data_IF_157411337370
#
_entry.id   IF_157411337370
#
_cell.length_a   1.000
_cell.length_b   1.000
_cell.length_c   1.000
_cell.angle_alpha   90.00
_cell.angle_beta   90.00
_cell.angle_gamma   90.00
#
_symmetry.space_group_name_H-M   'P 1'
#
loop_
_entity.id
_entity.type
_entity.pdbx_description
1 polymer ?
#
# COMPACT_ATOMS: atom_id res chain seq x y z
N UNK A 1 6.36 -16.02 -19.14
CA UNK A 1 7.24 -16.40 -19.96
C UNK A 1 8.51 -17.32 -19.02
N UNK A 2 8.92 -17.47 -20.03
CA UNK A 2 9.68 -18.50 -19.62
C UNK A 2 10.74 -17.87 -19.01
N UNK A 3 11.84 -18.00 -18.26
CA UNK A 3 13.19 -17.65 -17.41
C UNK A 3 14.26 -16.68 -19.04
N UNK A 4 14.35 -17.46 -20.24
CA UNK A 4 15.29 -17.13 -20.79
C UNK A 4 14.65 -16.04 -21.76
N UNK A 5 13.06 -16.28 -22.08
CA UNK A 5 12.40 -15.12 -22.55
C UNK A 5 11.97 -14.17 -21.36
N UNK A 6 12.43 -13.86 -20.31
CA UNK A 6 12.32 -12.96 -19.29
C UNK A 6 13.73 -12.38 -19.77
N UNK A 7 14.73 -12.98 -20.11
CA UNK A 7 16.15 -12.04 -19.71
C UNK A 7 16.04 -11.01 -21.30
N UNK A 8 15.34 -11.66 -22.34
CA UNK A 8 15.19 -10.91 -23.48
C UNK A 8 14.52 -9.91 -23.59
N UNK A 9 13.22 -10.06 -22.66
CA UNK A 9 12.27 -9.13 -22.15
C UNK A 9 13.27 -8.09 -21.50
N UNK A 10 13.77 -7.98 -20.83
CA UNK A 10 14.82 -7.12 -19.89
C UNK A 10 15.46 -6.67 -20.67
N UNK A 11 16.12 -7.12 -21.81
CA UNK A 11 16.83 -6.53 -22.37
C UNK A 11 16.83 -5.53 -23.15
N UNK A 12 15.19 -5.51 -23.64
CA UNK A 12 14.43 -5.21 -24.44
C UNK A 12 14.47 -4.03 -23.78
N UNK A 13 13.74 -4.53 -23.06
CA UNK A 13 13.15 -2.76 -21.72
C UNK A 13 14.39 -1.68 -21.52
N UNK A 14 15.34 -2.16 -21.49
CA UNK A 14 16.76 -1.50 -20.67
C UNK A 14 16.96 -0.85 -22.16
N UNK A 15 17.12 -1.05 -23.04
CA UNK A 15 17.32 -0.17 -24.38
C UNK A 15 16.56 0.88 -24.52
N UNK A 16 14.92 0.56 -24.66
CA UNK A 16 13.91 1.01 -24.91
C UNK A 16 14.19 2.49 -23.76
N UNK A 17 14.33 1.62 -22.46
CA UNK A 17 14.22 3.33 -21.35
C UNK A 17 15.74 3.84 -21.96
N UNK A 18 16.83 3.49 -22.44
CA UNK A 18 17.86 4.11 -22.79
C UNK A 18 17.70 4.84 -23.67
N UNK A 19 17.06 4.50 -24.65
CA UNK A 19 16.51 5.48 -26.12
C UNK A 19 16.25 6.72 -25.69
N UNK A 20 15.65 6.96 -24.10
CA UNK A 20 14.54 8.27 -23.87
C UNK A 20 13.11 7.96 -24.41
N UNK A 21 12.97 7.06 -24.78
CA UNK A 21 11.39 7.01 -25.54
C UNK A 21 10.86 7.46 -24.40
N UNK A 22 10.46 6.89 -22.80
CA UNK A 22 10.05 7.14 -21.93
C UNK A 22 9.73 8.30 -21.03
N UNK A 23 10.79 9.54 -21.36
CA UNK A 23 11.28 10.37 -20.42
C UNK A 23 10.05 11.97 -21.02
N UNK A 24 9.88 11.93 -22.18
CA UNK A 24 8.97 13.25 -22.56
C UNK A 24 7.60 12.73 -21.58
N UNK A 25 7.30 14.62 -20.94
CA UNK A 25 6.15 14.52 -20.68
C UNK A 25 4.64 14.08 -21.06
N UNK A 26 4.89 14.35 -22.81
CA UNK A 26 3.89 14.29 -23.73
C UNK A 26 3.55 12.62 -23.69
N UNK A 27 4.60 11.65 -23.08
CA UNK A 27 4.54 10.25 -23.72
C UNK A 27 3.99 9.60 -22.73
N UNK A 28 4.23 9.97 -21.02
CA UNK A 28 4.18 9.64 -19.88
C UNK A 28 2.71 9.76 -20.13
N UNK A 29 2.22 11.31 -20.24
CA UNK A 29 0.97 11.56 -20.16
C UNK A 29 -0.25 10.54 -21.53
N UNK A 30 0.30 10.20 -22.47
CA UNK A 30 -0.32 9.49 -23.39
C UNK A 30 -0.59 8.01 -23.04
N UNK A 31 0.46 7.36 -22.46
CA UNK A 31 0.56 5.96 -21.83
C UNK A 31 -0.43 5.52 -20.52
N UNK A 32 -0.99 6.92 -19.58
CA UNK A 32 -2.06 7.11 -18.50
C UNK A 32 -3.43 7.03 -19.34
N UNK A 33 -3.05 7.89 -20.26
CA UNK A 33 -4.37 8.01 -20.96
C UNK A 33 -4.84 6.77 -21.44
N UNK A 34 -4.00 5.97 -22.02
CA UNK A 34 -3.78 4.70 -22.63
C UNK A 34 -4.21 4.02 -21.83
N UNK A 35 -3.96 4.06 -20.63
CA UNK A 35 -4.74 2.87 -19.54
C UNK A 35 -5.74 3.16 -19.32
N UNK A 36 -5.93 4.03 -18.78
CA UNK A 36 -7.44 4.62 -18.80
C UNK A 36 -8.70 4.29 -19.61
N UNK A 37 -8.45 4.32 -20.37
CA UNK A 37 -9.07 3.89 -22.24
C UNK A 37 -9.29 2.17 -21.99
N UNK A 38 -8.19 1.73 -21.45
CA UNK A 38 -8.20 0.26 -21.73
C UNK A 38 -8.99 -0.26 -20.24
N UNK A 39 -8.85 -0.03 -19.05
CA UNK A 39 -9.47 0.16 -18.06
C UNK A 39 -11.07 0.37 -17.89
N UNK A 40 -11.37 1.14 -18.87
CA UNK A 40 -12.89 1.67 -19.36
C UNK A 40 -13.35 0.66 -20.26
N UNK A 41 -12.44 0.64 -20.98
CA UNK A 41 -12.92 -0.25 -22.07
C UNK A 41 -13.27 -2.13 -21.26
N UNK A 42 -12.08 -2.12 -21.11
CA UNK A 42 -12.40 -3.99 -20.63
C UNK A 42 -13.05 -4.24 -19.27
N UNK A 43 -13.53 -3.31 -18.91
CA UNK A 43 -13.81 -3.00 -17.08
C UNK A 43 -14.98 -4.30 -16.72
N UNK A 44 -15.95 -4.78 -17.77
CA UNK A 44 -16.41 -5.71 -17.45
C UNK A 44 -15.59 -7.53 -17.27
N UNK A 45 -14.72 -7.35 -18.50
CA UNK A 45 -13.62 -8.21 -18.03
C UNK A 45 -12.96 -8.54 -16.71
N UNK A 46 -12.45 -7.24 -16.61
CA UNK A 46 -11.99 -7.40 -15.22
C UNK A 46 -12.76 -7.13 -13.83
N UNK A 47 -14.11 -6.99 -14.18
CA UNK A 47 -15.23 -7.06 -12.59
C UNK A 47 -15.04 -9.02 -12.63
N UNK A 48 -15.47 -9.37 -13.52
CA UNK A 48 -16.03 -10.65 -13.88
C UNK A 48 -14.82 -11.31 -12.99
N UNK A 49 -13.11 -10.89 -13.34
CA UNK A 49 -11.94 -11.68 -13.15
C UNK A 49 -11.89 -11.50 -11.33
N UNK A 50 -12.48 -10.38 -10.79
CA UNK A 50 -12.17 -10.52 -9.52
C UNK A 50 -13.68 -11.20 -8.86
N UNK A 51 -14.62 -11.39 -9.48
CA UNK A 51 -16.07 -11.99 -9.14
C UNK A 51 -15.28 -13.86 -8.91
N UNK A 52 -14.42 -14.01 -10.11
CA UNK A 52 -14.39 -15.23 -10.27
C UNK A 52 -12.99 -15.07 -9.20
N UNK A 53 -11.86 -14.65 -8.82
CA UNK A 53 -11.00 -14.88 -7.87
C UNK A 53 -11.61 -14.65 -6.57
N UNK A 54 -12.23 -13.19 -6.31
CA UNK A 54 -12.58 -13.29 -4.73
C UNK A 54 -14.27 -13.27 -4.38
N UNK A 55 -15.22 -13.82 -5.51
CA UNK A 55 -16.20 -13.39 -5.36
C UNK A 55 -17.01 -12.07 -5.11
N UNK A 56 -16.20 -11.27 -5.11
CA UNK A 56 -16.69 -9.68 -5.45
C UNK A 56 -17.83 -9.47 -6.06
N UNK A 57 -18.73 -8.92 -5.56
CA UNK A 57 -19.70 -8.18 -6.37
C UNK A 57 -19.00 -7.10 -7.55
N UNK A 58 -19.61 -6.90 -8.65
CA UNK A 58 -19.29 -5.79 -9.13
C UNK A 58 -19.31 -4.40 -8.56
N UNK A 59 -20.32 -4.03 -7.58
CA UNK A 59 -20.16 -3.18 -6.72
C UNK A 59 -18.85 -3.31 -6.02
N UNK A 60 -18.76 -3.94 -5.26
CA UNK A 60 -17.50 -3.76 -4.84
C UNK A 60 -15.96 -4.15 -5.12
N UNK A 61 -15.71 -4.46 -6.22
CA UNK A 61 -14.62 -4.82 -7.14
C UNK A 61 -14.52 -3.41 -7.50
N UNK A 62 -15.86 -2.59 -8.29
CA UNK A 62 -15.49 -1.43 -8.73
C UNK A 62 -15.20 -0.29 -7.49
N UNK A 63 -15.66 -0.10 -6.42
CA UNK A 63 -15.52 0.84 -5.20
C UNK A 63 -13.83 0.09 -4.62
N UNK A 64 -13.87 -0.87 -4.75
CA UNK A 64 -12.35 -1.26 -4.13
C UNK A 64 -10.97 -1.60 -4.80
N UNK A 65 -11.12 -1.79 -5.82
CA UNK A 65 -10.29 -2.03 -6.61
C UNK A 65 -10.60 -0.99 -7.97
N UNK A 66 -11.22 -1.49 -8.99
CA UNK A 66 -10.67 -0.58 -10.32
C UNK A 66 -11.25 0.51 -9.94
N UNK A 67 -12.08 1.74 -9.38
CA UNK A 67 -12.17 2.90 -9.13
C UNK A 67 -11.07 3.65 -8.47
N UNK A 68 -10.55 2.90 -7.45
CA UNK A 68 -9.45 3.66 -6.93
C UNK A 68 -8.10 3.36 -7.65
N UNK A 69 -7.75 2.72 -8.82
CA UNK A 69 -7.04 2.36 -9.72
C UNK A 69 -7.21 3.98 -10.71
N UNK A 70 -8.55 4.06 -10.82
CA UNK A 70 -8.61 4.94 -11.82
C UNK A 70 -8.87 6.60 -11.35
N UNK A 71 -8.91 6.44 -9.98
CA UNK A 71 -8.66 7.58 -9.54
C UNK A 71 -6.98 7.66 -8.91
N UNK A 72 -6.21 7.17 -9.20
CA UNK A 72 -4.74 7.15 -8.72
C UNK A 72 -4.11 7.79 -10.20
N UNK A 73 -4.72 7.19 -11.27
CA UNK A 73 -4.37 7.47 -12.89
C UNK A 73 -4.57 9.03 -12.65
N UNK A 74 -5.88 9.49 -12.68
CA UNK A 74 -6.33 11.05 -12.79
C UNK A 74 -5.75 11.49 -12.37
N UNK A 75 -5.12 11.21 -10.84
CA UNK A 75 -4.55 12.14 -10.09
C UNK A 75 -3.38 12.50 -10.60
N UNK A 76 -2.24 11.16 -10.94
CA UNK A 76 -1.04 11.72 -11.37
C UNK A 76 -1.39 11.88 -12.52
N UNK A 77 -2.08 11.64 -13.71
CA UNK A 77 -1.88 12.43 -14.76
C UNK A 77 -2.20 13.95 -14.76
N UNK A 78 -2.97 14.36 -13.83
CA UNK A 78 -3.19 15.76 -13.40
C UNK A 78 -1.84 16.65 -12.92
N UNK A 79 -1.28 15.77 -11.91
CA UNK A 79 -0.60 16.26 -11.35
C UNK A 79 1.47 16.72 -11.97
N UNK A 80 1.45 15.26 -13.37
CA UNK A 80 2.33 14.85 -13.88
C UNK A 80 3.28 15.94 -13.82
N UNK A 81 2.81 17.19 -14.60
CA UNK A 81 3.65 18.06 -14.94
C UNK A 81 4.56 18.94 -13.71
N UNK A 82 3.93 18.83 -12.96
CA UNK A 82 4.32 19.73 -11.34
C UNK A 82 5.13 18.63 -10.74
N UNK A 83 4.99 17.17 -10.73
CA UNK A 83 6.16 16.27 -10.16
C UNK A 83 6.93 16.35 -10.51
N UNK A 84 7.00 16.35 -12.28
CA UNK A 84 8.01 16.58 -13.28
C UNK A 84 9.48 17.09 -13.03
N UNK A 85 8.48 18.44 -12.39
CA UNK A 85 9.43 19.87 -13.27
C UNK A 85 10.22 19.94 -12.03
N UNK A 86 12.47 20.48 -12.63
CA UNK A 86 13.35 20.92 -12.21
C UNK A 86 12.86 21.45 -10.75
N UNK A 87 13.17 21.38 -9.02
CA UNK A 87 13.13 22.20 -8.30
C UNK A 87 14.36 23.29 -8.06
N UNK A 88 14.30 24.53 -8.28
CA UNK A 88 15.28 25.64 -8.05
C UNK A 88 15.86 25.87 -6.68
N UNK A 89 16.91 26.12 -6.22
CA UNK A 89 17.46 26.57 -5.05
C UNK A 89 18.26 27.81 -5.27
N UNK A 90 18.14 28.72 -4.45
CA UNK A 90 19.21 29.64 -4.32
C UNK A 90 20.46 28.88 -3.24
N UNK A 91 21.50 29.63 -3.93
CA UNK A 91 22.68 28.69 -3.60
C UNK A 91 23.38 29.62 -1.88
N UNK A 92 23.92 28.90 -1.29
CA UNK A 92 23.95 29.36 -0.09
C UNK A 92 25.44 30.78 -0.04
N UNK A 93 25.60 31.67 0.68
CA UNK A 93 26.58 32.46 0.21
C UNK A 93 27.91 32.14 -0.36
N UNK A 94 28.12 31.36 0.80
CA UNK A 94 29.79 30.45 0.35
C UNK A 94 29.83 29.78 -1.07
N UNK A 95 28.74 29.39 -1.47
CA UNK A 95 29.09 29.08 -2.85
C UNK A 95 28.34 30.04 -4.01
N UNK A 96 27.73 31.34 -3.53
CA UNK A 96 27.37 32.51 -4.51
C UNK A 96 28.70 32.98 -5.89
N UNK A 97 28.33 32.83 -6.71
CA UNK A 97 27.20 33.02 -7.70
C UNK A 97 26.76 31.65 -8.26
N UNK A 98 25.62 30.90 -7.89
CA UNK A 98 25.69 29.62 -8.48
C UNK A 98 24.01 29.47 -7.47
N UNK A 99 23.41 28.31 -9.24
CA UNK A 99 22.15 28.12 -8.79
C UNK A 99 21.98 26.68 -8.36
N UNK A 100 21.46 26.09 -7.70
CA UNK A 100 21.03 24.47 -7.03
C UNK A 100 19.74 24.31 -8.18
N UNK A 101 20.11 23.34 -8.64
CA UNK A 101 18.44 22.10 -9.11
C UNK A 101 18.78 20.82 -8.86
N UNK A 102 17.24 20.48 -8.46
CA UNK A 102 17.18 19.07 -8.39
C UNK A 102 16.08 18.77 -9.31
N UNK A 103 16.50 17.88 -9.37
CA UNK A 103 15.68 17.02 -11.19
C UNK A 103 15.50 15.65 -10.74
N UNK A 104 14.12 15.27 -10.78
CA UNK A 104 13.76 14.11 -10.59
C UNK A 104 13.53 13.18 -12.00
N UNK A 105 14.46 12.60 -11.59
CA UNK A 105 14.46 11.30 -12.72
C UNK A 105 14.21 10.04 -12.68
N UNK A 106 13.59 8.68 -13.33
CA UNK A 106 13.27 7.55 -13.34
C UNK A 106 14.42 6.80 -13.25
N UNK A 107 14.11 5.69 -12.34
CA UNK A 107 15.33 4.44 -11.70
C UNK A 107 15.64 4.03 -13.19
N UNK A 108 14.99 3.47 -14.29
CA UNK A 108 15.02 3.11 -15.06
C UNK A 108 13.94 1.42 -15.69
N UNK A 109 14.66 0.35 -15.17
CA UNK A 109 13.80 -0.70 -15.53
C UNK A 109 13.11 -1.32 -14.25
N UNK A 110 11.87 -1.12 -13.73
CA UNK A 110 10.93 -1.17 -12.67
C UNK A 110 10.46 -2.58 -12.57
N UNK A 111 10.70 -3.35 -11.68
CA UNK A 111 10.30 -4.52 -10.59
C UNK A 111 8.51 -4.22 -10.13
N UNK A 112 7.73 -4.80 -10.29
CA UNK A 112 6.24 -4.07 -9.78
C UNK A 112 5.95 -5.70 -8.84
N UNK A 113 5.59 -6.19 -7.99
CA UNK A 113 5.80 -7.45 -7.52
C UNK A 113 4.38 -7.52 -6.76
N UNK A 114 2.78 -7.97 -6.80
CA UNK A 114 1.94 -7.60 -6.53
C UNK A 114 0.85 -8.77 -6.24
N UNK A 115 0.28 -8.49 -4.76
CA UNK A 115 -0.05 -9.53 -4.16
C UNK A 115 -1.94 -9.85 -4.92
N UNK A 116 -2.90 -10.83 -4.60
CA UNK A 116 -4.08 -11.50 -4.66
C UNK A 116 -4.62 -10.47 -4.08
N UNK A 117 -4.89 -9.67 -2.66
CA UNK A 117 -6.27 -9.59 -2.11
C UNK A 117 -7.07 -8.37 -2.79
N UNK A 118 -6.31 -6.99 -3.16
CA UNK A 118 -7.00 -6.47 -4.60
C UNK A 118 -6.08 -6.25 -5.77
N UNK A 119 -6.65 -7.48 -6.89
CA UNK A 119 -5.51 -7.79 -7.66
C UNK A 119 -5.57 -6.76 -8.76
N UNK A 120 -6.31 -5.91 -8.61
CA UNK A 120 -6.08 -4.91 -9.67
C UNK A 120 -5.80 -3.49 -9.27
N UNK A 121 -6.08 -3.28 -8.26
CA UNK A 121 -5.24 -1.75 -7.53
C UNK A 121 -4.20 -1.40 -6.99
N UNK A 122 -3.61 -3.18 -6.62
CA UNK A 122 -2.56 -3.24 -6.02
C UNK A 122 -1.38 -3.81 -7.11
N UNK A 123 -1.70 -3.82 -7.87
CA UNK A 123 -1.07 -4.38 -9.15
C UNK A 123 -1.18 -2.86 -10.37
N UNK A 124 -2.10 -2.40 -10.23
CA UNK A 124 -2.03 -1.01 -11.15
C UNK A 124 -1.49 0.05 -10.43
N UNK A 125 -1.73 0.53 -9.80
CA UNK A 125 -1.64 1.94 -9.23
C UNK A 125 0.12 1.97 -8.59
N UNK A 126 1.10 1.04 -8.54
CA UNK A 126 2.28 0.85 -8.59
C UNK A 126 3.01 1.04 -10.17
N UNK A 127 1.88 0.46 -11.09
CA UNK A 127 2.30 0.58 -12.44
C UNK A 127 1.70 2.09 -12.98
N UNK A 128 1.20 2.51 -12.34
CA UNK A 128 0.55 4.29 -12.99
C UNK A 128 1.81 5.09 -12.42
N UNK A 129 2.25 4.31 -11.38
CA UNK A 129 3.75 5.53 -10.61
C UNK A 129 4.65 5.47 -11.34
N UNK A 130 4.92 4.17 -11.66
CA UNK A 130 6.15 3.73 -12.83
C UNK A 130 5.67 4.68 -14.25
N UNK A 131 4.60 4.46 -14.60
CA UNK A 131 4.47 4.95 -15.97
C UNK A 131 4.51 6.67 -15.84
N UNK A 132 4.21 7.21 -14.69
CA UNK A 132 4.33 8.73 -14.47
C UNK A 132 5.91 9.12 -14.42
N UNK A 133 6.24 8.04 -13.79
CA UNK A 133 8.34 8.57 -13.70
C UNK A 133 8.75 8.11 -14.61
N UNK A 134 8.50 7.68 -15.68
CA UNK A 134 9.28 7.63 -16.62
C UNK A 134 10.07 6.42 -17.01
N UNK A 135 9.07 5.08 -16.35
CA UNK A 135 9.92 3.78 -16.11
C UNK A 135 9.50 2.95 -16.95
N UNK A 136 10.07 1.88 -17.64
CA UNK A 136 10.08 0.93 -17.99
C UNK A 136 9.36 -0.04 -17.13
N UNK A 137 8.56 -1.13 -17.20
CA UNK A 137 8.16 -2.47 -16.01
C UNK A 137 8.15 -3.50 -16.45
N UNK A 138 8.32 -4.78 -15.61
CA UNK A 138 7.64 -5.97 -15.63
C UNK A 138 6.26 -5.90 -13.99
N UNK A 139 5.33 -6.43 -14.66
CA UNK A 139 4.38 -6.77 -13.58
C UNK A 139 4.21 -8.15 -13.16
N UNK A 140 4.07 -8.25 -12.59
CA UNK A 140 3.83 -9.76 -11.26
C UNK A 140 2.71 -9.68 -10.35
N UNK A 141 1.68 -9.92 -11.18
CA UNK A 141 0.27 -10.36 -10.47
C UNK A 141 0.37 -11.66 -9.49
N UNK A 142 -0.37 -10.87 -8.99
CA UNK A 142 -0.25 -12.11 -7.43
C UNK A 142 -0.78 -13.99 -8.05
N UNK A 143 -0.66 -14.59 -7.59
CA UNK A 143 -0.70 -15.93 -8.43
C UNK A 143 -2.08 -16.48 -7.66
N UNK A 144 -2.38 -15.76 -6.53
CA UNK A 144 -3.39 -16.62 -5.50
C UNK A 144 -4.93 -15.87 -6.56
N UNK A 145 -4.65 -14.93 -7.29
CA UNK A 145 -5.84 -14.71 -8.37
C UNK A 145 -5.49 -14.86 -9.68
N UNK A 146 -5.53 -15.96 -10.09
CA UNK A 146 -5.39 -16.46 -11.04
C UNK A 146 -6.19 -16.03 -12.19
N UNK A 147 -7.33 -15.96 -12.41
CA UNK A 147 -8.01 -14.95 -13.43
C UNK A 147 -8.31 -13.23 -13.73
N UNK A 148 -7.76 -12.69 -12.30
CA UNK A 148 -7.47 -11.32 -12.27
C UNK A 148 -6.36 -11.32 -13.10
N UNK A 149 -4.93 -12.24 -12.82
CA UNK A 149 -3.60 -12.27 -13.23
C UNK A 149 -3.28 -12.35 -14.70
N UNK A 150 -4.59 -13.03 -15.15
CA UNK A 150 -5.01 -13.27 -16.35
C UNK A 150 -5.42 -12.04 -16.91
N UNK A 151 -6.29 -12.00 -16.73
CA UNK A 151 -7.21 -10.43 -17.36
C UNK A 151 -6.54 -9.08 -17.49
N UNK A 152 -5.52 -8.94 -16.43
CA UNK A 152 -4.27 -8.23 -16.62
C UNK A 152 -2.99 -7.96 -17.90
N UNK A 153 -2.80 -9.33 -17.63
CA UNK A 153 -1.45 -9.64 -18.78
C UNK A 153 -2.79 -9.43 -20.11
N UNK A 154 -4.03 -10.03 -20.21
CA UNK A 154 -4.56 -9.90 -21.58
C UNK A 154 -4.27 -8.41 -21.83
N UNK A 155 -5.11 -7.29 -21.09
CA UNK A 155 -5.78 -6.08 -21.10
C UNK A 155 -4.62 -4.96 -21.13
N UNK A 156 -3.03 -5.41 -20.21
CA UNK A 156 -2.09 -4.98 -20.71
C UNK A 156 -1.29 -5.07 -21.64
N UNK A 157 -1.41 -6.37 -22.48
CA UNK A 157 -0.66 -6.70 -23.50
C UNK A 157 -1.30 -6.26 -24.56
N UNK A 158 -2.96 -5.91 -24.68
CA UNK A 158 -3.26 -5.29 -25.76
C UNK A 158 -2.97 -3.90 -25.79
N UNK A 159 -2.73 -2.99 -24.79
CA UNK A 159 -1.95 -2.08 -25.31
C UNK A 159 -0.65 -1.15 -24.88
N UNK A 160 -0.40 -2.20 -24.48
CA UNK A 160 1.58 -1.73 -24.55
C UNK A 160 2.34 -3.10 -25.05
N UNK A 161 3.58 -2.47 -25.60
CA UNK A 161 4.28 -3.78 -25.90
C UNK A 161 5.15 -3.84 -25.14
N UNK A 162 6.03 -5.30 -25.30
CA UNK A 162 6.61 -5.73 -23.94
C UNK A 162 7.96 -5.01 -23.71
N UNK A 163 8.34 -4.60 -24.42
CA UNK A 163 10.13 -3.46 -24.58
C UNK A 163 9.47 -2.47 -23.50
N UNK A 164 8.11 -2.11 -23.07
CA UNK A 164 7.75 -1.12 -22.58
C UNK A 164 7.21 -1.39 -20.57
N UNK A 165 5.95 -2.47 -21.13
CA UNK A 165 5.38 -2.76 -20.09
C UNK A 165 5.49 -4.48 -20.35
N UNK A 166 5.53 -5.33 -19.76
CA UNK A 166 5.48 -6.33 -19.48
C UNK A 166 4.79 -7.18 -17.94
N UNK A 167 3.69 -8.39 -18.18
CA UNK A 167 3.33 -8.72 -17.17
C UNK A 167 3.78 -10.32 -17.22
N UNK A 168 4.37 -10.45 -15.87
CA UNK A 168 4.92 -12.10 -15.81
C UNK A 168 3.88 -12.51 -15.11
N UNK A 169 3.28 -13.92 -16.12
CA UNK A 169 2.91 -14.64 -15.24
C UNK A 169 3.29 -15.68 -14.36
N UNK A 170 2.61 -16.80 -13.06
CA UNK A 170 3.95 -17.43 -12.34
C UNK A 170 3.03 -17.44 -11.27
N UNK A 171 3.99 -18.47 -10.41
CA UNK A 171 4.39 -18.29 -8.99
C UNK A 171 5.37 -17.99 -8.50
N UNK A 172 5.54 -18.91 -6.98
CA UNK A 172 6.60 -18.09 -6.41
C UNK A 172 7.59 -18.39 -7.16
N UNK A 173 8.03 -19.23 -7.55
CA UNK A 173 9.69 -19.57 -8.62
C UNK A 173 9.31 -18.88 -9.01
N UNK A 174 8.66 -17.90 -9.99
CA UNK A 174 8.47 -17.07 -11.08
C UNK A 174 9.18 -15.91 -10.39
N UNK A 175 8.23 -15.55 -9.78
CA UNK A 175 8.97 -14.33 -8.64
C UNK A 175 10.09 -14.31 -7.73
N UNK A 176 10.73 -15.27 -7.24
CA UNK A 176 11.79 -15.92 -6.62
C UNK A 176 13.31 -15.31 -8.13
N UNK A 177 13.20 -15.57 -9.21
CA UNK A 177 13.61 -15.54 -10.21
C UNK A 177 13.71 -14.22 -10.65
N UNK A 178 12.65 -13.61 -10.39
CA UNK A 178 12.63 -11.82 -11.08
C UNK A 178 13.75 -11.58 -10.21
N UNK A 179 13.16 -11.15 -8.69
CA UNK A 179 13.69 -10.61 -7.92
C UNK A 179 15.40 -10.67 -7.94
N UNK A 180 16.15 -12.10 -8.46
CA UNK A 180 17.17 -12.03 -8.57
C UNK A 180 18.38 -10.99 -9.97
N UNK A 181 17.12 -10.74 -10.81
CA UNK A 181 17.78 -9.68 -12.09
C UNK A 181 17.94 -8.72 -11.84
N UNK A 182 18.37 -8.20 -12.71
CA UNK A 182 19.03 -6.44 -12.54
C UNK A 182 17.90 -5.48 -12.59
N UNK A 183 17.11 -5.23 -11.69
CA UNK A 183 16.26 -4.31 -12.23
C UNK A 183 16.89 -2.79 -11.50
N UNK A 184 16.36 -1.74 -11.39
CA UNK A 184 16.69 -0.68 -11.24
C UNK A 184 15.87 0.05 -10.17
N UNK A 185 14.83 -0.77 -9.52
CA UNK A 185 14.04 -0.57 -8.76
C UNK A 185 12.99 -1.61 -8.30
N UNK A 186 12.49 -1.96 -7.32
CA UNK A 186 11.71 -3.23 -6.64
C UNK A 186 10.69 -2.22 -5.87
N UNK A 187 9.11 -2.90 -6.26
CA UNK A 187 8.44 -2.05 -5.27
C UNK A 187 7.42 -3.89 -5.17
N UNK A 188 7.04 -3.75 -4.03
CA UNK A 188 6.53 -4.99 -3.58
C UNK A 188 5.97 -5.13 -2.27
N UNK A 189 5.08 -5.52 -2.49
CA UNK A 189 3.07 -5.67 -1.64
C UNK A 189 3.34 -7.04 -1.05
N UNK A 190 3.28 -7.05 -0.12
CA UNK A 190 2.84 -8.41 0.49
C UNK A 190 3.29 -8.86 2.12
N UNK A 191 3.39 -10.03 2.51
CA UNK A 191 3.82 -10.34 3.91
C UNK A 191 5.05 -9.77 4.27
N UNK A 192 5.44 -9.38 5.38
CA UNK A 192 6.59 -9.27 6.31
C UNK A 192 7.78 -10.33 5.58
N UNK A 193 7.63 -11.53 5.71
CA UNK A 193 8.24 -12.63 5.48
C UNK A 193 9.01 -12.50 4.49
N UNK A 194 7.62 -12.48 3.00
CA UNK A 194 8.85 -11.98 2.16
C UNK A 194 9.09 -11.09 1.92
N UNK A 195 8.57 -10.07 2.07
CA UNK A 195 9.33 -8.02 1.87
C UNK A 195 10.99 -8.75 2.43
N UNK A 196 11.07 -9.20 3.60
CA UNK A 196 11.91 -9.44 3.92
C UNK A 196 13.35 -10.23 2.75
N UNK A 197 13.01 -11.72 2.00
CA UNK A 197 13.58 -12.18 1.31
C UNK A 197 13.97 -11.18 0.11
N UNK A 198 12.89 -10.22 -0.61
CA UNK A 198 12.74 -8.96 -1.71
C UNK A 198 13.92 -8.50 -0.80
N UNK A 199 13.90 -7.67 -0.39
CA UNK A 199 15.11 -6.98 0.27
C UNK A 199 16.41 -7.43 -0.01
N UNK A 200 16.53 -8.85 0.39
CA UNK A 200 18.11 -9.58 1.05
C UNK A 200 18.64 -10.08 -0.76
N UNK A 201 17.58 -10.16 -1.66
CA UNK A 201 17.95 -10.62 -3.01
C UNK A 201 18.23 -9.02 -3.34
N UNK A 202 17.51 -7.70 -3.63
CA UNK A 202 17.41 -6.61 -4.12
C UNK A 202 19.24 -6.01 -3.60
N UNK A 203 19.44 -6.12 -2.41
CA UNK A 203 20.51 -6.02 -1.91
C UNK A 203 21.86 -6.79 -2.63
N UNK A 204 21.75 -7.35 -2.87
CA UNK A 204 22.70 -8.13 -3.81
C UNK A 204 23.60 -7.13 -5.28
N UNK A 205 22.44 -6.65 -5.48
CA UNK A 205 22.73 -5.15 -6.64
C UNK A 205 22.54 -3.79 -6.42
N UNK A 206 22.22 -3.25 -5.06
CA UNK A 206 21.89 -2.61 -4.31
C UNK A 206 20.76 -1.50 -5.66
N UNK A 207 19.62 -2.66 -5.47
CA UNK A 207 18.57 -1.90 -5.99
C UNK A 207 17.70 -1.49 -5.03
N UNK A 208 17.46 -0.25 -5.15
CA UNK A 208 16.30 0.37 -3.60
C UNK A 208 14.57 -0.31 -3.99
N UNK A 209 14.22 -0.19 -2.92
CA UNK A 209 13.27 -0.98 -2.77
C UNK A 209 11.81 -0.47 -2.19
N UNK A 210 10.56 -0.43 -2.06
CA UNK A 210 9.48 -0.19 -1.68
C UNK A 210 8.63 -1.31 -1.42
N UNK A 211 8.92 -1.47 0.21
CA UNK A 211 7.64 -2.58 0.79
C UNK A 211 6.54 -2.38 1.43
N UNK A 212 5.29 -2.40 0.95
CA UNK A 212 4.03 -2.39 1.56
C UNK A 212 3.63 -3.43 1.95
N UNK A 213 3.93 -3.78 3.37
CA UNK A 213 3.65 -5.19 4.38
C UNK A 213 2.43 -4.92 5.18
N UNK A 214 2.14 -5.76 6.03
CA UNK A 214 1.27 -5.45 6.63
C UNK A 214 1.54 -6.02 8.61
N UNK A 215 0.37 -5.77 9.38
CA UNK A 215 0.86 -6.10 10.63
C UNK A 215 -0.57 -5.93 11.14
N UNK A 216 -0.72 -5.73 12.49
CA UNK A 216 -1.72 -5.55 13.05
C UNK A 216 -2.67 -4.78 13.58
N UNK A 217 -3.40 -4.33 12.41
CA UNK A 217 -3.56 -2.74 12.79
C UNK A 217 -4.78 -2.50 13.61
N UNK A 218 -4.42 -1.87 15.11
CA UNK A 218 -5.99 -1.87 16.04
C UNK A 218 -6.54 -0.51 16.01
N UNK A 219 -7.56 -1.04 16.33
CA UNK A 219 -8.94 -0.24 16.28
C UNK A 219 -8.79 0.44 18.19
N UNK A 220 -8.65 1.39 17.80
CA UNK A 220 -8.92 2.36 19.91
C UNK A 220 -9.96 3.11 20.07
N UNK A 221 -10.96 2.75 20.72
CA UNK A 221 -11.67 3.30 21.10
C UNK A 221 -11.93 4.22 22.19
N UNK A 222 -11.86 5.42 22.22
CA UNK A 222 -11.68 6.01 23.31
C UNK A 222 -13.24 6.15 23.80
N UNK A 223 -12.82 6.78 25.83
CA UNK A 223 -14.17 6.59 26.18
C UNK A 223 -15.39 7.77 25.81
N UNK A 224 -14.86 8.51 25.04
CA UNK A 224 -16.29 9.37 24.84
C UNK A 224 -16.06 9.30 22.91
N UNK A 225 -16.25 7.87 22.58
CA UNK A 225 -16.18 7.53 21.56
C UNK A 225 -17.53 7.49 20.53
N UNK A 226 -18.27 7.88 20.07
CA UNK A 226 -19.31 7.24 19.30
C UNK A 226 -19.62 6.07 18.72
N UNK A 227 -20.23 5.46 20.01
CA UNK A 227 -20.38 3.96 19.68
C UNK A 227 -20.77 3.47 18.25
N UNK A 228 -22.26 4.11 18.15
CA UNK A 228 -22.83 3.29 17.09
C UNK A 228 -21.85 4.05 15.79
N UNK A 229 -21.44 5.24 16.06
CA UNK A 229 -20.91 5.49 14.28
C UNK A 229 -19.43 4.65 14.29
N UNK A 230 -18.74 4.18 15.61
CA UNK A 230 -17.69 3.39 15.27
C UNK A 230 -18.12 2.06 14.98
N UNK A 231 -19.56 1.79 15.38
CA UNK A 231 -19.65 0.05 15.19
C UNK A 231 -19.77 0.04 13.57
N UNK A 232 -20.47 1.03 12.98
CA UNK A 232 -20.60 1.22 11.46
C UNK A 232 -19.19 1.02 10.38
N UNK A 233 -18.81 1.97 10.97
CA UNK A 233 -17.18 2.27 10.34
C UNK A 233 -16.09 1.03 10.44
N UNK A 234 -15.97 0.62 11.54
CA UNK A 234 -15.53 -0.70 11.58
C UNK A 234 -16.06 -1.37 11.29
N UNK A 235 -16.96 -2.36 11.11
CA UNK A 235 -17.74 -3.09 10.64
C UNK A 235 -17.61 -3.37 8.84
N UNK A 236 -17.58 -1.82 8.51
CA UNK A 236 -17.38 -1.61 6.95
C UNK A 236 -16.16 -2.20 6.61
N UNK A 237 -15.31 -1.53 7.48
CA UNK A 237 -13.36 -1.63 7.41
C UNK A 237 -13.41 -2.72 7.41
N UNK A 238 -13.75 -3.78 8.18
CA UNK A 238 -13.21 -4.95 8.85
C UNK A 238 -13.38 -5.94 7.68
N UNK A 239 -14.85 -5.54 7.28
CA UNK A 239 -15.49 -6.93 6.84
C UNK A 239 -15.47 -6.78 5.13
N UNK A 240 -14.80 -5.51 4.38
CA UNK A 240 -14.64 -5.17 3.59
C UNK A 240 -13.42 -6.48 2.67
N UNK A 241 -13.89 -6.92 1.70
CA UNK A 241 -12.92 -8.03 1.10
C UNK A 241 -12.89 -9.39 2.29
N UNK A 242 -14.01 -9.32 2.73
CA UNK A 242 -13.66 -10.18 4.33
C UNK A 242 -12.87 -10.33 4.75
N UNK A 243 -12.51 -9.33 5.23
CA UNK A 243 -11.27 -8.97 5.92
C UNK A 243 -9.51 -9.05 5.37
N UNK A 244 -9.72 -9.61 4.37
CA UNK A 244 -8.59 -9.62 3.72
C UNK A 244 -7.84 -8.48 2.82
N UNK A 245 -7.21 -7.52 3.86
CA UNK A 245 -7.10 -6.54 3.74
C UNK A 245 -5.83 -5.38 4.31
N UNK A 246 -4.92 -5.08 3.76
CA UNK A 246 -4.02 -4.70 4.99
C UNK A 246 -3.66 -3.78 5.91
N UNK A 247 -4.78 -3.22 5.25
CA UNK A 247 -5.14 -2.10 6.66
C UNK A 247 -6.54 -2.01 7.02
N UNK A 248 -7.00 -3.39 6.85
CA UNK A 248 -8.07 -3.82 7.91
C UNK A 248 -8.12 -3.53 9.55
N UNK A 249 -9.12 -3.20 10.06
CA UNK A 249 -9.30 -3.51 11.49
C UNK A 249 -9.02 -4.48 11.99
N UNK A 250 -7.61 -5.10 12.48
CA UNK A 250 -7.31 -6.71 12.79
C UNK A 250 -7.96 -6.82 14.35
N UNK A 251 -8.23 -5.92 14.97
CA UNK A 251 -8.92 -6.10 16.38
C UNK A 251 -9.21 -4.44 16.92
N UNK A 252 -10.04 -4.90 18.11
CA UNK A 252 -10.97 -3.07 18.58
C UNK A 252 -10.61 -3.59 19.96
N UNK A 253 -10.07 -2.48 20.55
CA UNK A 253 -9.88 -2.45 21.99
C UNK A 253 -11.00 -1.23 22.38
N UNK A 254 -11.99 -1.61 23.42
CA UNK A 254 -12.85 -0.65 23.56
C UNK A 254 -12.32 -0.60 25.56
N UNK A 255 -13.10 0.24 25.58
CA UNK A 255 -13.75 0.37 27.76
C UNK A 255 -14.15 -0.55 28.11
N UNK A 256 -14.17 -0.64 29.02
CA UNK A 256 -14.58 -2.25 29.74
C UNK A 256 -16.11 -2.16 29.66
N UNK A 257 -16.50 -0.94 29.85
CA UNK A 257 -18.10 -0.69 29.80
C UNK A 257 -18.58 -0.23 28.81
N UNK A 258 -18.09 -0.20 27.70
CA UNK A 258 -18.57 0.19 26.57
C UNK A 258 -18.48 -1.82 25.70
N UNK A 259 -18.15 -2.37 26.10
CA UNK A 259 -17.90 -3.73 25.11
C UNK A 259 -19.45 -4.18 25.17
N UNK A 260 -20.35 -4.69 26.04
CA UNK A 260 -21.57 -4.58 25.30
C UNK A 260 -22.05 -3.86 24.06
N UNK A 261 -22.51 -2.80 24.70
CA UNK A 261 -23.08 -1.73 23.70
C UNK A 261 -22.56 -1.59 22.52
N UNK A 262 -21.31 -1.85 22.45
CA UNK A 262 -20.71 -1.78 20.88
C UNK A 262 -20.65 -3.29 20.36
N UNK A 263 -20.52 -4.59 21.34
CA UNK A 263 -20.99 -5.17 20.19
C UNK A 263 -22.09 -5.60 19.79
N UNK A 264 -23.19 -4.94 20.26
CA UNK A 264 -24.50 -4.95 19.90
C UNK A 264 -24.55 -4.16 18.52
N UNK A 265 -24.06 -3.14 18.79
CA UNK A 265 -24.00 -2.33 17.74
C UNK A 265 -23.12 -2.79 16.42
N UNK A 266 -22.35 -3.65 16.64
CA UNK A 266 -21.49 -4.54 15.39
C UNK A 266 -22.39 -5.36 14.83
N UNK A 267 -23.05 -6.13 15.53
CA UNK A 267 -24.17 -7.34 14.98
C UNK A 267 -25.38 -6.31 14.58
N UNK A 268 -25.93 -5.44 15.04
CA UNK A 268 -26.73 -4.93 13.86
C UNK A 268 -26.27 -4.36 13.08
N UNK A 269 -25.15 -3.62 12.51
CA UNK A 269 -24.83 -3.43 11.49
C UNK A 269 -24.35 -4.41 10.47
N UNK A 270 -23.62 -5.25 10.80
CA UNK A 270 -23.49 -6.37 10.20
C UNK A 270 -24.88 -7.14 9.27
N UNK A 271 -25.72 -7.01 10.45
CA UNK A 271 -27.30 -7.94 9.84
C UNK A 271 -27.72 -6.61 8.53
N UNK A 272 -27.18 -5.04 8.44
CA UNK A 272 -27.59 -4.61 7.60
C UNK A 272 -27.30 -4.40 6.70
N UNK A 273 -25.58 -4.81 7.08
CA UNK A 273 -24.36 -5.09 5.59
C UNK A 273 -24.71 -6.58 4.82
N UNK A 274 -24.86 -7.19 5.53
CA UNK A 274 -25.23 -8.67 4.99
C UNK A 274 -26.36 -9.65 5.52
N UNK A 275 -27.16 -9.16 6.05
CA UNK A 275 -28.24 -9.85 6.08
C UNK A 275 -28.12 -10.54 7.34
N UNK A 276 -29.29 -11.26 7.63
CA UNK A 276 -29.53 -12.54 8.70
C UNK A 276 -28.59 -13.92 8.52
N UNK A 277 -28.68 -13.81 7.32
CA UNK A 277 -27.89 -15.45 7.22
C UNK A 277 -26.70 -14.44 5.81
N UNK A 278 -25.09 -14.52 6.20
CA UNK A 278 -24.27 -13.79 5.10
C UNK A 278 -23.74 -14.73 4.68
N UNK A 279 -24.28 -15.79 4.63
CA UNK A 279 -23.48 -16.91 3.64
C UNK A 279 -24.28 -16.90 2.32
N UNK A 280 -25.37 -16.75 2.30
CA UNK A 280 -26.39 -17.15 1.91
C UNK A 280 -26.82 -15.83 0.68
N UNK A 281 -26.30 -14.51 1.44
CA UNK A 281 -26.07 -13.28 0.15
C UNK A 281 -24.68 -13.47 -0.65
N UNK A 282 -25.03 -12.38 -1.97
CA UNK A 282 -24.07 -12.33 -2.46
C UNK A 282 -23.17 -11.07 -2.70
N UNK A 283 -23.16 -10.72 -1.50
CA UNK A 283 -22.01 -9.41 -0.82
C UNK A 283 -21.11 -9.66 -0.29
N UNK A 284 -20.75 -11.48 0.52
CA UNK A 284 -19.53 -11.61 1.29
C UNK A 284 -18.85 -12.50 0.15
N UNK A 285 -17.59 -11.77 -0.23
CA UNK A 285 -16.17 -12.41 -0.61
C UNK A 285 -16.33 -13.48 -0.03
N UNK A 286 -15.15 -14.61 -0.11
CA UNK A 286 -14.50 -15.50 -0.13
C UNK A 286 -12.87 -15.54 -0.18
N UNK A 287 -12.43 -16.50 1.01
CA UNK A 287 -11.19 -16.13 1.33
C UNK A 287 -10.04 -16.97 0.29
N UNK A 288 -9.01 -16.95 -0.25
CA UNK A 288 -8.13 -17.13 -0.66
C UNK A 288 -8.15 -18.49 -0.82
N UNK A 289 -7.69 -19.80 -1.06
CA UNK A 289 -7.45 -20.91 -1.45
C UNK A 289 -6.52 -21.54 0.33
N UNK A 290 -5.88 -21.01 0.59
CA UNK A 290 -5.08 -21.45 1.71
C UNK A 290 -5.49 -20.96 3.09
N UNK A 291 -6.27 -20.06 3.03
CA UNK A 291 -6.64 -19.15 3.78
C UNK A 291 -7.81 -19.82 4.79
N UNK A 292 -8.81 -19.87 4.27
CA UNK A 292 -10.11 -20.80 4.80
C UNK A 292 -9.81 -21.78 6.12
N UNK A 293 -8.72 -22.45 5.45
CA UNK A 293 -8.23 -23.32 7.01
C UNK A 293 -8.24 -23.00 7.79
N UNK A 294 -7.26 -22.14 7.96
CA UNK A 294 -6.17 -21.28 8.83
C UNK A 294 -7.37 -20.47 9.80
N UNK A 295 -7.81 -19.92 9.08
CA UNK A 295 -8.66 -18.48 9.33
C UNK A 295 -10.29 -19.54 10.28
N UNK A 296 -10.51 -20.61 9.24
CA UNK A 296 -12.21 -21.43 10.52
C UNK A 296 -11.21 -22.11 11.64
N UNK A 297 -9.70 -21.99 12.15
CA UNK A 297 -9.35 -22.69 13.21
C UNK A 297 -8.92 -21.47 14.14
N UNK A 298 -9.04 -20.21 13.57
CA UNK A 298 -9.28 -19.28 14.98
C UNK A 298 -10.70 -18.90 15.62
N UNK A 299 -11.41 -19.11 14.96
CA UNK A 299 -13.09 -19.18 15.38
C UNK A 299 -13.03 -19.58 16.68
N UNK A 300 -12.16 -20.46 16.96
CA UNK A 300 -12.10 -21.14 18.56
C UNK A 300 -11.31 -20.13 19.52
N UNK A 301 -11.10 -19.16 19.09
CA UNK A 301 -9.64 -18.03 19.85
C UNK A 301 -10.51 -17.38 20.47
N UNK A 302 -11.57 -17.40 20.81
CA UNK A 302 -12.90 -16.70 21.92
C UNK A 302 -14.38 -17.01 21.99
N UNK A 303 -14.91 -16.40 22.55
CA UNK A 303 -16.54 -16.36 22.44
C UNK A 303 -17.06 -15.90 21.35
N UNK A 304 -17.73 -16.28 20.53
CA UNK A 304 -18.44 -16.46 19.24
C UNK A 304 -20.02 -15.33 19.76
N UNK A 305 -19.37 -14.08 19.03
CA UNK A 305 -20.46 -12.98 19.95
C UNK A 305 -21.18 -13.22 18.57
N UNK A 306 -21.11 -12.83 17.74
CA UNK A 306 -21.66 -12.70 16.16
C UNK A 306 -21.16 -13.76 15.24
N UNK A 307 -21.64 -14.48 14.31
CA UNK A 307 -21.06 -14.66 13.15
C UNK A 307 -20.61 -16.51 13.58
N UNK A 308 -20.10 -16.77 12.96
CA UNK A 308 -19.24 -18.46 13.36
C UNK A 308 -19.02 -19.43 11.64
N UNK A 309 -20.22 -18.96 11.19
CA UNK A 309 -20.99 -19.80 10.58
C UNK A 309 -19.52 -20.21 9.12
N UNK A 310 -19.34 -21.36 8.91
CA UNK A 310 -18.68 -21.18 7.25
C UNK A 310 -19.11 -21.90 6.73
N UNK A 311 -18.67 -22.09 5.47
CA UNK A 311 -18.87 -22.45 4.17
C UNK A 311 -17.55 -22.77 3.05
N UNK A 312 -16.92 -24.25 3.87
CA UNK A 312 -15.82 -24.55 3.21
C UNK A 312 -15.76 -24.73 1.96
N UNK A 313 -16.94 -25.13 1.20
CA UNK A 313 -16.73 -25.51 -0.45
C UNK A 313 -16.94 -24.06 -0.88
N UNK A 314 -17.62 -23.14 -0.42
CA UNK A 314 -17.27 -21.95 -0.88
C UNK A 314 -16.45 -20.92 -0.50
N UNK A 315 -15.68 -21.42 0.52
CA UNK A 315 -14.43 -20.59 1.11
C UNK A 315 -15.17 -19.59 1.53
N UNK A 316 -15.77 -19.72 2.29
CA UNK A 316 -16.37 -18.15 2.97
C UNK A 316 -16.51 -18.86 4.34
N UNK A 317 -16.37 -17.38 5.08
CA UNK A 317 -16.54 -17.59 6.97
C UNK A 317 -16.93 -15.90 7.07
N UNK A 318 -18.50 -16.59 7.23
CA UNK A 318 -19.56 -15.25 8.09
C UNK A 318 -18.87 -14.27 8.62
N UNK A 319 -19.31 -12.85 8.44
CA UNK A 319 -18.42 -11.74 9.55
C UNK A 319 -18.74 -12.73 11.17
N UNK A 320 -17.72 -12.19 11.50
CA UNK A 320 -18.21 -12.96 13.01
C UNK A 320 -17.17 -11.89 14.14
N UNK A 321 -17.63 -11.76 15.54
CA UNK A 321 -16.90 -11.08 16.46
C UNK A 321 -16.36 -12.20 17.32
N UNK A 322 -15.59 -12.37 18.34
CA UNK A 322 -15.03 -12.44 19.47
C UNK A 322 -15.27 -11.63 20.00
N UNK A 323 -15.23 -12.29 21.19
CA UNK A 323 -15.25 -11.17 23.03
C UNK A 323 -15.03 -12.63 23.96
N UNK A 324 -14.28 -12.38 25.18
CA UNK A 324 -13.76 -12.81 25.88
C UNK A 324 -12.32 -13.66 25.61
N UNK A 325 -11.42 -13.14 25.03
CA UNK A 325 -10.62 -13.71 24.16
C UNK A 325 -9.13 -13.86 24.68
N UNK A 326 -8.55 -15.09 25.32
CA UNK A 326 -7.47 -14.81 26.15
C UNK A 326 -6.40 -14.70 25.67
N UNK A 327 -5.34 -13.59 26.55
CA UNK A 327 -4.17 -13.08 25.94
C UNK A 327 -3.23 -14.00 25.33
N UNK A 328 -3.09 -15.37 25.89
CA UNK A 328 -2.25 -15.84 24.93
C UNK A 328 -3.44 -17.09 23.54
N UNK A 329 -4.54 -16.25 23.25
CA UNK A 329 -5.06 -16.94 22.23
C UNK A 329 -4.41 -16.83 20.75
N UNK A 330 -4.97 -17.81 20.04
CA UNK A 330 -4.21 -17.65 18.78
C UNK A 330 -4.11 -16.66 17.73
N UNK A 331 -5.41 -16.06 18.05
CA UNK A 331 -6.05 -15.00 16.85
C UNK A 331 -5.71 -12.93 17.54
N UNK A 332 -4.58 -13.48 18.03
CA UNK A 332 -4.01 -12.18 19.12
C UNK A 332 -2.42 -12.57 18.60
N UNK A 333 -2.27 -13.71 18.01
CA UNK A 333 -0.59 -14.31 18.14
C UNK A 333 0.19 -13.26 16.29
N UNK A 334 -0.78 -13.33 15.68
CA UNK A 334 -0.49 -12.41 14.04
C UNK A 334 -1.69 -12.11 13.63
N UNK A 335 -1.07 -11.32 12.47
CA UNK A 335 -2.13 -10.90 11.62
C UNK A 335 -3.43 -11.71 11.00
N UNK A 336 -4.42 -11.15 10.91
CA UNK A 336 -5.76 -11.62 11.31
C UNK A 336 -6.13 -12.11 9.43
N UNK A 337 -6.04 -11.41 8.79
CA UNK A 337 -6.29 -11.31 7.06
C UNK A 337 -7.68 -11.99 7.00
N UNK A 338 -8.26 -12.12 7.76
CA UNK A 338 -9.83 -12.47 7.59
C UNK A 338 -11.34 -11.71 8.49
N UNK A 339 -12.68 -12.69 8.25
CA UNK A 339 -13.75 -11.93 8.35
C UNK A 339 -13.90 -12.07 10.35
N UNK A 340 -12.45 -11.79 10.66
CA UNK A 340 -12.97 -12.24 12.09
C UNK A 340 -12.37 -10.86 13.32
N UNK A 341 -13.10 -10.60 13.94
CA UNK A 341 -13.08 -9.14 14.96
C UNK A 341 -12.96 -9.73 16.02
N UNK A 342 -11.46 -9.55 16.60
CA UNK A 342 -11.52 -9.67 18.30
C UNK A 342 -11.62 -8.54 19.05
N UNK A 343 -13.00 -8.43 20.06
CA UNK A 343 -13.25 -7.10 20.68
C UNK A 343 -12.79 -7.52 22.31
N UNK A 344 -11.61 -6.47 22.64
CA UNK A 344 -10.68 -6.42 23.57
C UNK A 344 -11.10 -5.63 24.63
N UNK A 345 -11.39 -5.67 26.34
CA UNK A 345 -11.87 -4.08 26.74
C UNK A 345 -10.01 -4.20 26.97
N UNK A 346 -10.24 -2.86 27.46
CA UNK A 346 -9.07 -2.08 28.63
C UNK A 346 -9.31 -1.67 29.88
N UNK A 347 -8.96 -1.27 30.55
CA UNK A 347 -9.30 -0.43 31.96
C UNK A 347 -8.85 1.40 31.68
N UNK A 348 -7.68 1.30 30.98
CA UNK A 348 -6.90 2.79 31.27
C UNK A 348 -5.98 3.04 29.96
N UNK A 349 -6.55 4.11 29.45
CA UNK A 349 -6.22 4.38 27.85
C UNK A 349 -4.97 4.49 27.83
N UNK A 350 -4.25 5.44 28.69
CA UNK A 350 -2.47 5.57 28.66
C UNK A 350 -2.11 4.01 29.05
N UNK A 351 -2.81 3.17 29.89
CA UNK A 351 -2.31 1.88 29.97
C UNK A 351 -2.16 1.56 28.44
N UNK A 352 -2.90 1.26 27.81
CA UNK A 352 -3.02 0.32 26.83
C UNK A 352 -2.04 0.91 25.32
N UNK A 353 -1.86 2.34 25.47
CA UNK A 353 -1.26 3.29 24.53
C UNK A 353 0.39 2.89 25.01
N UNK A 354 0.70 2.74 26.33
CA UNK A 354 2.30 2.12 26.40
C UNK A 354 2.25 0.81 25.91
N UNK A 355 0.97 -0.06 26.01
CA UNK A 355 1.06 -1.10 25.89
C UNK A 355 1.24 -1.64 24.11
N UNK A 356 0.77 -0.71 23.20
CA UNK A 356 0.61 -0.47 21.92
C UNK A 356 2.11 -0.03 21.47
N UNK A 357 2.99 0.34 22.03
CA UNK A 357 3.73 1.51 21.98
C UNK A 357 5.00 -0.13 21.94
N UNK A 358 4.72 -0.69 22.77
CA UNK A 358 6.34 -2.13 22.73
C UNK A 358 5.83 -2.85 21.50
N UNK A 359 4.67 -2.89 20.65
CA UNK A 359 4.15 -3.85 19.81
C UNK A 359 4.90 -3.48 18.20
N UNK A 360 5.08 -4.45 17.42
CA UNK A 360 5.60 -3.81 16.08
C UNK A 360 4.38 -2.76 15.62
N UNK A 361 5.49 -2.03 14.88
CA UNK A 361 4.57 -0.85 14.06
C UNK A 361 3.67 -1.32 13.08
N UNK A 362 2.29 -1.42 13.13
CA UNK A 362 1.29 -1.33 12.03
C UNK A 362 1.49 -0.65 10.94
N UNK A 363 0.66 -1.30 10.67
CA UNK A 363 0.51 -0.72 8.91
C UNK A 363 -0.70 0.78 9.51
N UNK A 364 -1.21 0.51 10.04
CA UNK A 364 -2.64 1.07 10.38
C UNK A 364 -3.25 1.31 11.38
N UNK A 365 -3.83 2.46 12.12
CA UNK A 365 -3.98 2.26 13.29
C UNK A 365 -5.44 3.32 13.30
N UNK A 366 -6.62 2.98 13.88
CA UNK A 366 -7.64 3.91 13.81
C UNK A 366 -7.88 3.95 15.34
N UNK A 367 -8.71 5.45 15.41
CA UNK A 367 -8.72 6.19 16.85
C UNK A 367 -10.30 6.73 16.59
N UNK A 368 -11.26 6.53 17.80
CA UNK A 368 -12.38 6.66 17.53
C UNK A 368 -12.45 7.41 18.56
N UNK A 369 -12.64 9.55 18.89
CA UNK A 369 -12.77 10.05 20.12
C UNK A 369 -13.29 11.41 19.34
N UNK A 370 -13.99 12.18 20.46
CA UNK A 370 -14.44 13.43 20.12
C UNK A 370 -13.28 14.53 20.89
N UNK A 371 -12.68 13.90 21.75
CA UNK A 371 -11.53 14.68 22.22
C UNK A 371 -9.87 15.00 21.28
N UNK A 372 -10.23 16.81 20.94
CA UNK A 372 -8.72 16.80 20.72
C UNK A 372 -7.49 16.26 21.57
N UNK A 373 -7.50 16.67 22.87
CA UNK A 373 -6.19 16.20 23.33
C UNK A 373 -5.98 14.87 23.51
N UNK A 374 -6.94 13.79 23.51
CA UNK A 374 -6.71 12.44 23.55
C UNK A 374 -6.08 12.11 21.69
N UNK A 375 -6.59 13.05 21.27
CA UNK A 375 -6.39 12.48 19.71
C UNK A 375 -4.93 13.14 19.66
N UNK A 376 -4.68 14.04 20.36
CA UNK A 376 -3.21 14.54 20.29
C UNK A 376 -2.38 13.58 20.75
N UNK A 377 -2.78 12.91 21.95
CA UNK A 377 -2.09 12.52 22.97
C UNK A 377 -1.62 10.87 22.38
N UNK A 378 -2.61 10.02 21.65
CA UNK A 378 -2.42 9.20 20.72
C UNK A 378 -1.70 9.47 19.84
N UNK A 379 -1.84 9.86 18.97
CA UNK A 379 -1.26 10.46 17.47
C UNK A 379 0.13 10.76 17.98
N UNK A 380 0.70 11.24 19.10
CA UNK A 380 1.94 11.46 19.39
C UNK A 380 2.89 10.23 19.47
N UNK A 381 2.31 9.74 20.73
CA UNK A 381 2.70 8.50 21.39
C UNK A 381 2.61 6.88 20.73
N UNK A 382 2.04 6.90 19.50
CA UNK A 382 2.09 6.02 18.55
C UNK A 382 2.58 6.16 17.27
N UNK A 383 3.52 5.24 17.10
CA UNK A 383 4.32 4.96 15.50
C UNK A 383 3.35 4.05 14.87
N UNK A 384 2.65 4.62 13.82
CA UNK A 384 2.29 3.54 12.96
C UNK A 384 2.52 4.59 11.31
N UNK A 385 2.04 3.87 10.18
CA UNK A 385 2.12 3.65 8.51
C UNK A 385 1.34 5.44 8.30
N UNK A 386 -0.12 5.31 9.15
CA UNK A 386 -0.97 5.68 8.47
C UNK A 386 -2.58 5.40 9.51
N UNK A 387 -3.08 6.20 9.23
CA UNK A 387 -4.99 5.54 9.75
C UNK A 387 -5.99 6.96 9.55
N UNK A 388 -6.57 6.23 10.24
CA UNK A 388 -7.89 7.39 10.40
C UNK A 388 -8.80 8.16 11.75
N UNK A 389 -8.56 9.15 12.11
CA UNK A 389 -9.70 9.54 13.40
C UNK A 389 -10.95 9.26 12.86
N UNK A 390 -11.43 8.51 13.71
CA UNK A 390 -13.08 8.64 13.68
C UNK A 390 -13.65 7.66 12.09
N UNK A 391 -12.67 6.97 11.47
CA UNK A 391 -13.31 6.15 10.72
C UNK A 391 -11.99 4.94 10.22
N UNK A 392 -12.15 4.17 9.21
CA UNK A 392 -11.55 3.47 8.87
C UNK A 392 -11.21 3.22 7.25
N UNK A 393 -9.90 2.86 6.86
CA UNK A 393 -9.57 2.61 5.32
C UNK A 393 -9.12 3.30 4.63
N UNK A 394 -9.97 4.73 4.80
CA UNK A 394 -10.07 5.81 3.64
C UNK A 394 -9.22 6.10 3.66
N UNK A 395 -8.32 6.12 4.31
CA UNK A 395 -6.87 6.92 4.32
C UNK A 395 -6.10 6.70 2.98
N UNK A 396 -6.35 5.71 3.17
CA UNK A 396 -5.71 5.19 1.39
C UNK A 396 -6.45 5.29 0.31
N UNK A 397 -7.51 6.24 0.17
CA UNK A 397 -8.37 6.24 -0.83
C UNK A 397 -7.98 7.97 -1.65
N UNK A 398 -7.04 8.37 -0.61
CA UNK A 398 -6.95 9.86 -0.85
C UNK A 398 -5.18 9.90 -1.30
N UNK A 399 -5.09 9.93 -2.89
CA UNK A 399 -4.20 10.24 -3.17
C UNK A 399 -2.97 10.63 -2.64
N UNK A 400 -3.42 11.82 -1.80
CA UNK A 400 -2.67 13.21 -1.50
C UNK A 400 -1.70 12.40 0.00
N UNK A 401 -2.48 11.74 0.37
CA UNK A 401 -1.65 11.15 1.61
C UNK A 401 -0.94 10.13 1.08
N UNK A 402 0.47 10.18 1.66
CA UNK A 402 1.69 9.12 1.10
C UNK A 402 1.27 7.54 1.56
N UNK A 403 1.16 6.52 1.58
CA UNK A 403 0.66 4.98 2.16
C UNK A 403 1.73 4.36 2.44
N UNK A 404 1.84 4.12 3.63
CA UNK A 404 3.29 3.36 3.56
C UNK A 404 3.84 2.82 5.24
N UNK A 405 4.02 1.97 5.26
CA UNK A 405 4.42 1.38 6.81
C UNK A 405 5.82 2.13 7.41
N UNK A 406 6.22 1.42 8.84
CA UNK A 406 7.28 2.01 9.14
C UNK A 406 7.51 0.78 10.30
N UNK A 407 8.96 0.17 9.78
CA UNK A 407 9.67 -0.89 11.20
C UNK A 407 9.23 -2.16 9.53
N UNK A 408 8.46 -2.90 10.70
CA UNK A 408 7.91 -4.36 10.74
C UNK A 408 6.74 -4.31 9.41
N UNK A 409 6.06 -2.71 9.41
CA UNK A 409 4.89 -2.68 8.04
C UNK A 409 5.04 -2.10 6.80
N UNK A 410 6.66 -2.20 6.96
CA UNK A 410 7.02 -1.61 5.68
C UNK A 410 8.03 -0.29 5.45
N UNK A 411 8.39 0.39 4.25
CA UNK A 411 9.68 0.80 3.85
C UNK A 411 9.08 1.69 2.75
N UNK A 412 9.20 2.71 2.79
CA UNK A 412 9.14 4.12 1.52
C UNK A 412 7.41 3.78 1.54
N UNK A 413 7.10 4.92 0.51
CA UNK A 413 5.46 4.76 0.07
C UNK A 413 5.29 5.32 -1.26
N UNK A 414 4.17 4.70 -1.07
CA UNK A 414 2.76 4.89 -2.32
C UNK A 414 2.35 5.86 -2.06
N UNK A 415 1.43 6.08 -3.26
CA UNK A 415 0.08 6.75 -3.98
C UNK A 415 0.85 8.35 -3.96
N UNK A 416 -0.33 9.00 -5.42
CA UNK A 416 0.28 10.32 -5.83
C UNK A 416 1.20 10.82 -5.97
N UNK A 417 2.08 11.77 -5.37
CA UNK A 417 3.50 12.20 -5.19
C UNK A 417 4.48 10.97 -4.66
N UNK A 418 3.99 10.02 -3.28
CA UNK A 418 5.00 9.49 -3.14
C UNK A 418 5.21 8.53 -4.10
N UNK A 419 4.34 8.14 -4.71
CA UNK A 419 4.55 6.84 -5.66
C UNK A 419 5.55 7.33 -6.68
N UNK A 420 5.33 8.35 -6.98
CA UNK A 420 6.09 9.07 -8.73
C UNK A 420 7.52 8.83 -7.73
N UNK A 421 7.35 9.61 -6.56
CA UNK A 421 8.94 9.56 -5.82
C UNK A 421 9.44 8.17 -5.90
N UNK A 422 8.64 7.29 -5.79
CA UNK A 422 9.00 6.16 -5.38
C UNK A 422 9.94 5.45 -6.31
N UNK A 423 9.85 5.67 -7.52
CA UNK A 423 10.01 5.20 -9.09
C UNK A 423 10.83 6.38 -9.33
N UNK A 424 11.29 7.30 -9.05
CA UNK A 424 12.60 8.59 -9.43
C UNK A 424 13.27 8.94 -8.02
N UNK A 425 14.04 9.30 -8.92
CA UNK A 425 15.49 9.80 -7.66
C UNK A 425 15.94 10.94 -7.95
N UNK A 426 16.27 11.95 -6.99
CA UNK A 426 16.67 13.15 -6.94
C UNK A 426 18.16 13.66 -7.66
N UNK A 427 18.49 14.14 -8.67
CA UNK A 427 19.45 14.21 -8.91
C UNK A 427 20.00 15.63 -9.02
N UNK A 428 20.92 16.15 -7.97
CA UNK A 428 20.88 17.26 -7.62
C UNK A 428 22.27 18.16 -7.97
N UNK A 429 22.34 19.24 -8.92
CA UNK A 429 23.06 19.85 -9.33
C UNK A 429 23.19 20.95 -9.60
N UNK A 430 25.19 21.55 -8.82
CA UNK A 430 24.90 22.84 -8.86
C UNK A 430 25.28 23.36 -10.38
N UNK A 431 24.69 24.54 -10.12
CA UNK A 431 25.60 25.34 -11.71
C UNK A 431 26.24 26.70 -11.07
N UNK A 432 27.92 26.84 -11.82
CA UNK A 432 28.19 28.28 -11.64
C UNK A 432 28.51 29.08 -12.93
N UNK A 433 28.39 29.98 -12.75
CA UNK A 433 29.61 30.78 -13.51
C UNK A 433 30.97 30.79 -13.39
N UNK A 434 31.36 31.98 -14.17
CA UNK A 434 33.08 32.17 -14.00
C UNK A 434 33.19 33.08 -12.56
N UNK A 435 32.06 33.43 -12.00
CA UNK A 435 32.72 34.27 -11.13
C UNK A 435 33.45 32.86 -9.69
N UNK A 436 34.29 33.39 -8.98
CA UNK A 436 34.32 32.91 -7.99
C UNK A 436 34.47 33.39 -6.37
N UNK A 437 34.66 32.70 -5.31
CA UNK A 437 34.98 33.50 -3.82
C UNK A 437 36.43 32.68 -3.74
N UNK A 438 37.84 33.16 -3.94
CA UNK A 438 38.45 33.00 -3.36
C UNK A 438 39.18 31.72 -2.34
N UNK A 439 38.40 32.31 -1.25
CA UNK A 439 38.48 31.88 -0.50
C UNK A 439 38.70 30.10 -0.08
N UNK A 440 38.10 29.72 -0.73
CA UNK A 440 38.30 28.22 -0.75
C UNK A 440 39.74 27.66 -1.22
N UNK A 441 40.14 28.14 -1.54
CA UNK A 441 41.93 27.67 -2.71
C UNK A 441 42.78 27.78 -2.00
N UNK A 442 43.62 26.98 -1.59
CA UNK A 442 45.13 27.38 -1.01
C UNK A 442 45.58 28.11 -1.58
N UNK A 443 47.25 29.39 -0.89
CA UNK A 443 47.37 29.11 0.38
C UNK A 443 46.32 29.25 1.54
N UNK A 444 45.97 28.43 2.54
CA UNK A 444 44.60 28.65 3.34
C UNK A 444 45.21 30.10 4.21
N UNK A 445 44.77 31.40 4.25
CA UNK A 445 45.64 32.00 5.43
C UNK A 445 44.41 32.55 6.37
N UNK A 446 44.99 33.42 7.56
CA UNK A 446 43.93 33.06 8.63
C UNK A 446 42.80 34.11 8.53
N UNK A 447 42.84 35.31 7.71
CA UNK A 447 42.14 36.18 6.99
C UNK A 447 41.04 35.55 5.79
N UNK A 448 41.69 34.73 5.47
CA UNK A 448 40.56 34.11 4.16
C UNK A 448 39.82 33.35 5.61
N UNK A 449 40.23 32.63 6.47
CA UNK A 449 39.33 31.95 7.57
C UNK A 449 38.59 32.85 7.76
N UNK A 450 38.69 33.84 8.45
CA UNK A 450 37.43 34.97 8.73
C UNK A 450 36.71 35.09 8.39
N UNK A 451 36.52 35.52 6.64
CA UNK A 451 35.92 35.59 5.53
C UNK A 451 35.17 34.36 5.74
N UNK A 452 35.39 33.03 5.59
CA UNK A 452 34.73 31.71 5.41
C UNK A 452 33.65 31.56 6.61
N UNK A 453 34.61 32.45 7.54
CA UNK A 453 33.33 31.81 9.22
C UNK A 453 32.00 32.79 8.77
N UNK A 454 32.03 34.14 8.25
CA UNK A 454 31.24 34.92 7.63
C UNK A 454 30.10 34.34 6.62
N UNK A 455 30.62 33.56 5.55
CA UNK A 455 30.48 32.92 4.59
C UNK A 455 28.81 32.02 4.89
N UNK A 456 29.54 30.82 5.93
CA UNK A 456 28.96 29.67 6.10
C UNK A 456 28.49 30.18 7.28
#
# INVERSE_FOLDING_TARGET
VKESAMEDVLAAQRRYFDSGATRPLRFRREMLTRLELALTRWEGELLEALRADLNKSPYEGYMSDLGPTLAELRFARGHLKKWARPVWHPAPLSQFPSVGTVYREPYGVSLILAPWNYPLFLTLAPLVSAIAAGCTAVVKPGEDAPASARALAEVLGRVFPPEYITVAEGGREEAEALVDKPFDVIFFTGSPAVGKKVMAAAAEHLIPVTLELGGRSPVILAPDADVELAAARIAWGKFLNAGQTCVAPDHVWVPEGMAEPFVAALAREITRFYGENPLAGEELPRXXXXXXXRLAGLLSGGRIAVGGQTDPEGLRIAPTVLVDVPEDSPVLAEEIFGPILPVLPYRSLPELVEAQRQKPRPLALYLFTRSRSVERAVLEALPFGGGCVNDTVVHLADPRLPFGGVGNSGMGACHGKAGFDAFTHEKSVLKRGRLDIPVRYPPYGKKHLGILKKLM
#
